data_IF_677885525188
#
_entry.id   IF_677885525188
#
_cell.length_a   1.000
_cell.length_b   1.000
_cell.length_c   1.000
_cell.angle_alpha   90.00
_cell.angle_beta   90.00
_cell.angle_gamma   90.00
#
_symmetry.space_group_name_H-M   'P 1'
#
loop_
_entity.id
_entity.type
_entity.pdbx_description
1 polymer ?
#
# COMPACT_ATOMS: atom_id res chain seq x y z
N UNK A 1 1.32 -8.77 -35.77
CA UNK A 1 0.47 -7.63 -34.90
C UNK A 1 -0.26 -8.04 -33.92
N UNK A 2 -0.79 -9.21 -33.34
CA UNK A 2 -1.74 -10.09 -32.18
C UNK A 2 -0.91 -9.43 -31.03
N UNK A 3 -0.05 -9.18 -30.84
CA UNK A 3 1.38 -9.01 -29.62
C UNK A 3 1.06 -7.47 -28.97
N UNK A 4 0.54 -6.65 -29.87
CA UNK A 4 0.57 -5.00 -29.36
C UNK A 4 -0.86 -4.78 -28.83
N UNK A 5 -1.74 -5.78 -29.06
CA UNK A 5 -3.06 -5.31 -28.80
C UNK A 5 -3.52 -5.56 -26.76
N UNK A 6 -2.47 -7.27 -26.83
CA UNK A 6 -2.74 -7.48 -25.41
C UNK A 6 -1.59 -6.36 -24.38
N UNK A 7 -0.74 -5.67 -24.81
CA UNK A 7 -0.59 -4.36 -23.78
C UNK A 7 -1.28 -3.38 -23.65
N UNK A 8 -2.64 -3.13 -23.98
CA UNK A 8 -3.53 -2.29 -23.92
C UNK A 8 -4.54 -2.96 -23.28
N UNK A 9 -5.27 -3.99 -22.98
CA UNK A 9 -5.77 -4.95 -22.28
C UNK A 9 -6.26 -4.58 -20.95
N UNK A 10 -4.40 -4.21 -19.63
CA UNK A 10 -4.54 -4.56 -18.78
C UNK A 10 -5.17 -2.67 -18.49
N UNK A 11 -5.06 -1.87 -19.45
CA UNK A 11 -5.18 -0.55 -19.13
C UNK A 11 -6.92 -0.45 -19.70
N UNK A 12 -7.19 -0.89 -20.73
CA UNK A 12 -8.57 -0.59 -20.93
C UNK A 12 -9.87 -0.51 -19.70
N UNK A 13 -9.16 -2.26 -19.32
CA UNK A 13 -10.04 -2.75 -18.18
C UNK A 13 -9.76 -2.23 -16.62
N UNK A 14 -8.47 -1.66 -16.25
CA UNK A 14 -8.53 -0.94 -14.92
C UNK A 14 -9.32 0.91 -15.32
N UNK A 15 -9.71 1.11 -16.54
CA UNK A 15 -9.57 2.68 -17.30
C UNK A 15 -11.62 2.49 -16.99
N UNK A 16 -12.19 1.15 -17.25
CA UNK A 16 -13.18 0.50 -17.15
C UNK A 16 -13.81 0.00 -16.11
N UNK A 17 -12.86 -0.37 -15.09
CA UNK A 17 -13.31 -0.38 -13.80
C UNK A 17 -13.89 0.83 -12.85
N UNK A 18 -12.39 1.79 -13.13
CA UNK A 18 -12.54 3.21 -13.11
C UNK A 18 -14.01 3.94 -12.58
N UNK A 19 -14.13 3.82 -14.30
CA UNK A 19 -15.27 4.52 -14.73
C UNK A 19 -16.75 3.52 -13.54
N UNK A 20 -16.81 2.61 -13.97
CA UNK A 20 -17.63 1.77 -13.19
C UNK A 20 -18.05 2.06 -11.58
N UNK A 21 -17.33 2.28 -10.85
CA UNK A 21 -16.48 2.46 -9.55
C UNK A 21 -16.91 4.09 -9.47
N UNK A 22 -16.74 4.77 -10.26
CA UNK A 22 -17.11 6.49 -10.58
C UNK A 22 -18.84 6.09 -10.60
N UNK A 23 -19.10 5.07 -11.60
CA UNK A 23 -20.72 5.32 -11.87
C UNK A 23 -21.33 4.64 -10.46
N UNK A 24 -21.22 3.65 -10.01
CA UNK A 24 -21.50 3.08 -8.76
C UNK A 24 -21.52 4.35 -7.95
N UNK A 25 -20.46 4.32 -7.25
CA UNK A 25 -20.77 5.87 -6.50
C UNK A 25 -21.60 6.82 -6.48
N UNK A 26 -21.54 7.37 -7.85
CA UNK A 26 -22.51 8.24 -8.52
C UNK A 26 -23.70 7.82 -8.18
N UNK A 27 -24.41 6.52 -8.42
CA UNK A 27 -25.72 6.32 -7.94
C UNK A 27 -26.26 6.20 -6.21
N UNK A 28 -24.69 5.68 -5.70
CA UNK A 28 -24.94 6.02 -4.12
C UNK A 28 -25.67 7.18 -3.46
N UNK A 29 -24.73 8.26 -4.13
CA UNK A 29 -25.01 9.58 -3.66
C UNK A 29 -26.45 10.06 -4.19
N UNK A 30 -27.10 9.37 -5.15
CA UNK A 30 -28.45 9.70 -5.38
C UNK A 30 -29.75 9.28 -4.54
N UNK A 31 -29.43 8.43 -3.55
CA UNK A 31 -29.89 7.95 -2.45
C UNK A 31 -29.43 8.27 -1.44
N UNK A 32 -28.25 8.82 -1.33
CA UNK A 32 -27.46 9.65 0.31
C UNK A 32 -26.73 11.08 0.03
N UNK A 33 -27.72 12.14 0.62
CA UNK A 33 -27.01 13.51 0.66
C UNK A 33 -25.45 13.45 1.34
N UNK A 34 -25.02 14.18 1.15
CA UNK A 34 -23.85 14.75 1.56
C UNK A 34 -23.77 14.47 3.48
N UNK A 35 -24.88 15.60 3.46
CA UNK A 35 -25.14 15.58 5.22
C UNK A 35 -25.42 14.43 5.75
N UNK A 36 -26.19 13.39 5.24
CA UNK A 36 -26.08 12.36 5.79
C UNK A 36 -25.31 11.17 6.58
N UNK A 37 -24.21 11.92 4.61
CA UNK A 37 -22.47 10.88 5.06
C UNK A 37 -21.80 11.35 6.09
N UNK A 38 -22.10 12.50 6.31
CA UNK A 38 -21.21 13.32 7.83
C UNK A 38 -22.25 13.49 9.14
N UNK A 39 -23.44 13.38 8.84
CA UNK A 39 -24.40 12.60 9.70
C UNK A 39 -23.73 11.34 10.34
N UNK A 40 -23.48 10.16 9.57
CA UNK A 40 -23.72 8.91 10.00
C UNK A 40 -22.07 9.11 10.54
N UNK A 41 -20.93 9.91 9.95
CA UNK A 41 -19.37 9.64 10.71
C UNK A 41 -19.49 10.09 12.12
N UNK A 42 -20.49 11.52 12.21
CA UNK A 42 -20.54 11.57 13.90
C UNK A 42 -21.56 10.57 14.51
N UNK A 43 -22.16 9.69 13.91
CA UNK A 43 -22.77 8.59 15.03
C UNK A 43 -21.76 7.56 15.11
N UNK A 44 -20.43 7.12 14.34
CA UNK A 44 -19.49 6.54 14.94
C UNK A 44 -19.07 6.87 16.05
N UNK A 45 -18.93 5.88 17.69
CA UNK A 45 -18.35 6.00 18.73
C UNK A 45 -17.29 5.95 18.47
N UNK A 46 -16.69 6.88 19.71
CA UNK A 46 -14.98 7.21 19.82
C UNK A 46 -14.35 6.04 19.83
N UNK A 47 -14.77 4.95 20.52
CA UNK A 47 -14.22 3.37 20.98
C UNK A 47 -14.02 2.94 19.36
N UNK A 48 -15.24 2.84 18.57
CA UNK A 48 -14.56 2.25 16.99
C UNK A 48 -13.91 3.16 16.24
N UNK A 49 -13.81 4.38 16.62
CA UNK A 49 -12.33 5.25 15.93
C UNK A 49 -11.49 4.62 16.67
N UNK A 50 -10.98 4.49 17.72
CA UNK A 50 -9.81 4.24 18.12
C UNK A 50 -8.97 2.37 17.65
N UNK A 51 -10.16 1.57 18.09
CA UNK A 51 -10.10 0.31 17.41
C UNK A 51 -9.98 0.04 15.68
N UNK A 52 -10.83 0.94 14.81
CA UNK A 52 -10.09 0.97 13.67
C UNK A 52 -8.67 1.54 13.51
N UNK A 53 -7.93 2.63 14.26
CA UNK A 53 -6.70 2.92 14.33
C UNK A 53 -5.60 1.83 14.90
N UNK A 54 -6.22 1.11 15.91
CA UNK A 54 -5.34 0.47 16.79
C UNK A 54 -5.51 -1.13 15.17
N UNK A 55 -6.45 -1.43 14.67
CA UNK A 55 -6.61 -2.47 13.88
C UNK A 55 -5.26 -2.30 12.33
N UNK A 56 -5.71 -0.47 11.79
CA UNK A 56 -4.50 -0.34 11.05
C UNK A 56 -3.07 -0.28 11.59
N UNK A 57 -2.80 -0.06 12.77
CA UNK A 57 -2.05 0.26 13.10
C UNK A 57 -1.03 -1.31 12.90
N UNK A 58 -1.90 -2.31 14.07
CA UNK A 58 -1.33 -3.73 13.66
C UNK A 58 -0.98 -3.95 12.43
N UNK A 59 -2.22 -3.61 11.32
CA UNK A 59 -1.58 -4.59 9.99
C UNK A 59 -0.71 -3.74 9.86
N UNK A 60 0.25 -2.47 9.69
CA UNK A 60 1.10 -1.86 8.96
C UNK A 60 2.75 -2.32 10.42
N UNK A 61 2.12 -2.69 11.29
CA UNK A 61 3.09 -3.80 12.51
C UNK A 61 3.29 -5.02 11.61
N UNK A 62 2.80 -5.87 11.07
CA UNK A 62 2.52 -7.05 10.44
C UNK A 62 3.44 -7.07 9.21
N UNK A 63 2.90 -5.49 8.59
CA UNK A 63 3.77 -5.92 6.83
C UNK A 63 4.82 -5.20 7.53
N UNK A 64 5.53 -4.29 8.35
CA UNK A 64 6.96 -4.05 8.61
C UNK A 64 7.44 -5.34 9.25
N UNK A 65 6.90 -6.31 10.40
CA UNK A 65 7.48 -7.98 10.51
C UNK A 65 7.90 -8.40 9.27
N UNK A 66 7.06 -8.60 8.04
CA UNK A 66 7.78 -9.56 6.64
C UNK A 66 8.90 -8.84 6.32
N UNK A 67 8.59 -7.56 6.47
CA UNK A 67 10.78 -7.15 5.87
C UNK A 67 11.97 -7.53 6.79
N UNK A 68 10.88 -7.36 7.84
CA UNK A 68 12.11 -8.25 8.80
C UNK A 68 12.29 -9.16 8.63
N UNK A 69 11.37 -10.48 8.44
CA UNK A 69 11.56 -11.28 8.13
C UNK A 69 12.62 -11.83 6.41
N UNK A 70 11.85 -10.72 5.52
CA UNK A 70 12.69 -10.57 4.63
C UNK A 70 14.30 -10.56 4.94
N UNK A 71 14.55 -9.60 5.64
CA UNK A 71 16.56 -9.14 5.54
C UNK A 71 17.06 -10.09 6.65
N UNK A 72 16.20 -11.38 7.42
CA UNK A 72 16.31 -12.23 8.49
C UNK A 72 17.22 -13.44 7.51
N UNK A 73 16.37 -13.45 6.38
CA UNK A 73 15.87 -13.92 5.27
C UNK A 73 17.60 -14.38 4.28
N UNK A 74 17.84 -13.13 3.73
CA UNK A 74 18.95 -12.87 2.80
C UNK A 74 19.98 -13.33 4.14
N UNK A 75 19.83 -12.83 5.54
CA UNK A 75 21.38 -13.21 6.37
C UNK A 75 22.62 -11.54 6.16
N UNK A 76 21.60 -10.26 6.04
CA UNK A 76 21.71 -9.55 6.37
C UNK A 76 21.14 -8.44 7.29
N UNK A 77 22.38 -8.48 8.30
CA UNK A 77 21.68 -7.29 9.01
C UNK A 77 21.73 -5.63 9.09
N UNK A 78 20.34 -5.48 9.19
CA UNK A 78 19.94 -3.91 9.10
C UNK A 78 19.42 -3.66 10.14
N UNK A 79 19.91 -2.54 11.19
CA UNK A 79 19.51 -2.17 12.25
C UNK A 79 17.60 -1.64 12.06
N UNK A 80 17.13 -2.69 13.14
CA UNK A 80 15.84 -2.65 13.40
C UNK A 80 14.77 -1.44 12.82
N UNK A 81 15.67 -0.02 13.95
CA UNK A 81 14.97 0.85 13.74
C UNK A 81 14.80 1.63 12.04
N UNK A 82 15.57 0.98 11.49
CA UNK A 82 16.02 1.62 9.73
C UNK A 82 15.04 0.81 9.14
N UNK A 83 14.61 -0.63 9.31
CA UNK A 83 13.46 -1.18 8.81
C UNK A 83 12.38 -0.78 8.82
N UNK A 84 12.39 -0.66 10.32
CA UNK A 84 10.85 -0.04 11.01
C UNK A 84 10.26 1.14 9.78
N UNK A 85 11.63 2.37 10.14
CA UNK A 85 10.78 3.71 9.65
C UNK A 85 10.76 3.72 8.38
N UNK A 86 11.26 2.87 7.43
CA UNK A 86 11.63 2.79 5.90
C UNK A 86 10.42 1.64 5.47
N UNK A 87 9.97 0.86 6.02
CA UNK A 87 8.85 -0.04 6.13
C UNK A 87 7.84 0.45 5.88
N UNK A 88 7.48 1.69 7.02
CA UNK A 88 6.28 2.49 7.57
C UNK A 88 5.99 3.25 6.55
N UNK A 89 7.29 4.05 5.70
CA UNK A 89 6.93 4.87 4.98
C UNK A 89 6.18 4.53 3.23
N UNK A 90 7.04 3.53 2.87
CA UNK A 90 7.37 2.51 2.25
C UNK A 90 5.93 1.79 1.95
N UNK A 91 5.03 1.81 3.08
CA UNK A 91 3.54 1.12 2.95
C UNK A 91 2.90 2.17 2.78
N UNK A 92 2.75 3.24 4.00
CA UNK A 92 1.95 4.17 4.13
C UNK A 92 1.91 5.16 2.48
N UNK A 93 2.96 5.28 1.55
CA UNK A 93 2.90 6.09 0.58
C UNK A 93 2.44 5.37 -0.39
N UNK A 94 2.89 3.76 -0.30
CA UNK A 94 2.40 2.61 -1.71
C UNK A 94 1.03 3.04 -1.52
N UNK A 95 0.39 2.48 -0.39
CA UNK A 95 -1.00 2.37 0.06
C UNK A 95 -1.73 3.58 -0.94
N UNK A 96 -1.42 4.86 -0.44
CA UNK A 96 -1.86 5.86 -0.80
C UNK A 96 -2.04 6.81 -2.05
N UNK A 97 -0.91 6.20 -2.82
CA UNK A 97 -0.27 6.66 -4.30
C UNK A 97 -1.14 6.07 -5.53
N UNK A 98 -1.16 4.45 -4.79
CA UNK A 98 -1.43 3.02 -5.44
C UNK A 98 -0.49 3.07 -6.84
N UNK A 99 1.11 3.61 -7.53
CA UNK A 99 1.89 2.94 -8.08
C UNK A 99 2.85 2.21 -6.65
N UNK A 100 2.48 1.60 -6.02
CA UNK A 100 3.32 0.97 -5.13
C UNK A 100 4.47 0.40 -5.59
N UNK A 101 4.60 0.08 -6.92
CA UNK A 101 5.65 -0.44 -7.81
C UNK A 101 6.71 0.48 -8.44
N UNK A 102 6.11 1.77 -7.90
CA UNK A 102 6.84 2.79 -8.37
C UNK A 102 7.46 4.26 -6.82
N UNK A 103 6.29 3.59 -6.21
CA UNK A 103 6.72 5.10 -5.18
C UNK A 103 7.46 3.66 -3.47
N UNK A 104 6.63 2.81 -3.30
CA UNK A 104 6.84 2.22 -2.08
C UNK A 104 8.32 1.17 -2.68
N UNK A 105 8.32 1.03 -3.39
CA UNK A 105 9.83 0.05 -3.45
C UNK A 105 11.12 1.01 -3.60
N UNK A 106 10.47 2.50 -4.84
CA UNK A 106 11.68 3.19 -4.76
C UNK A 106 12.03 3.74 -3.51
N UNK A 107 11.03 3.86 -2.31
CA UNK A 107 11.70 4.41 -1.15
C UNK A 107 12.23 3.70 -0.15
N UNK A 108 11.78 2.05 -0.49
CA UNK A 108 13.50 0.96 -0.13
C UNK A 108 14.24 0.86 -0.53
N UNK A 109 14.27 1.38 -1.81
CA UNK A 109 15.61 1.42 -2.40
C UNK A 109 16.86 2.51 -2.13
N UNK A 110 15.77 3.71 -1.95
CA UNK A 110 16.29 5.21 -1.62
C UNK A 110 16.54 5.02 -0.13
N UNK A 111 16.33 4.29 0.71
CA UNK A 111 16.77 4.17 2.37
C UNK A 111 17.59 3.41 2.51
N UNK A 112 17.49 2.00 1.83
CA UNK A 112 18.33 0.92 2.02
C UNK A 112 19.88 0.99 1.30
N UNK A 113 19.56 1.17 0.11
CA UNK A 113 20.99 2.09 -0.51
C UNK A 113 21.99 2.78 0.59
N UNK A 114 22.00 3.95 0.96
CA UNK A 114 22.52 4.58 2.26
C UNK A 114 22.78 3.97 3.53
N UNK A 115 21.89 2.60 3.77
CA UNK A 115 22.17 2.31 4.68
C UNK A 115 23.02 0.80 4.66
N UNK A 116 23.90 0.51 3.46
CA UNK A 116 24.81 -0.84 3.34
C UNK A 116 23.79 -2.09 2.52
N UNK A 117 23.01 -1.54 1.97
CA UNK A 117 22.08 -3.02 1.53
C UNK A 117 22.22 -2.28 0.12
N UNK A 118 22.66 -3.82 -0.67
CA UNK A 118 23.06 -3.90 -1.96
C UNK A 118 21.47 -4.22 -2.52
N UNK A 119 21.23 -3.24 -3.96
CA UNK A 119 20.47 -3.56 -4.60
C UNK A 119 19.42 -4.73 -5.09
N UNK A 120 20.06 -6.06 -5.40
CA UNK A 120 19.83 -7.26 -5.45
C UNK A 120 19.33 -7.88 -3.99
N UNK A 121 19.78 -7.32 -2.87
CA UNK A 121 18.85 -8.10 -1.53
C UNK A 121 17.88 -7.39 -0.90
N UNK A 122 18.08 -5.96 -1.36
CA UNK A 122 16.73 -4.83 -1.38
C UNK A 122 15.18 -5.95 -2.35
N UNK A 123 15.93 -6.04 -3.65
CA UNK A 123 15.14 -6.38 -4.64
C UNK A 123 14.45 -8.04 -3.81
N UNK A 124 15.15 -8.84 -3.36
CA UNK A 124 14.66 -9.83 -2.86
C UNK A 124 13.65 -9.95 -1.61
N UNK A 125 14.09 -8.95 -0.40
CA UNK A 125 13.35 -8.54 0.58
C UNK A 125 11.75 -8.51 -0.22
N UNK A 126 12.13 -7.13 -1.08
CA UNK A 126 10.89 -7.14 -2.10
C UNK A 126 9.78 -7.58 -2.84
N UNK A 127 10.63 -8.71 -3.16
CA UNK A 127 9.82 -9.89 -3.81
C UNK A 127 9.38 -11.02 -2.50
N UNK A 128 9.74 -11.39 -1.64
CA UNK A 128 9.93 -11.80 -0.77
C UNK A 128 8.11 -11.16 0.26
N UNK A 129 8.20 -9.90 0.26
CA UNK A 129 7.26 -9.03 1.03
C UNK A 129 5.95 -9.48 0.06
N UNK A 130 5.97 -9.27 -1.86
CA UNK A 130 5.25 -9.41 -2.80
C UNK A 130 4.61 -10.47 -3.60
N UNK A 131 5.63 -11.76 -3.13
CA UNK A 131 5.30 -13.37 -3.37
C UNK A 131 4.15 -14.18 -2.17
#
# INVERSE_FOLDING_TARGET
>A
MYKKIWRFVPIILSLSLFILAVWAISQEFKHYTFAQLLASLDHITTSRKLEAIFWMALGYLSMTGYDRLGFYYIKHPLALGTIIRTAFISYALGNTIGLTLFSGTAIRYRFYTPAGVGVVDIAKVITFTHL
#
